data_IF_126461309295
#
_entry.id   IF_126461309295
#
_cell.length_a   1.000
_cell.length_b   1.000
_cell.length_c   1.000
_cell.angle_alpha   90.00
_cell.angle_beta   90.00
_cell.angle_gamma   90.00
#
_symmetry.space_group_name_H-M   'P 1'
#
loop_
_entity.id
_entity.type
_entity.pdbx_description
1 polymer ?
#
# COMPACT_ATOMS: atom_id res chain seq x y z
N UNK A 1 8.79 46.07 16.86
CA UNK A 1 8.47 44.86 17.27
C UNK A 1 6.79 44.81 16.43
N UNK A 2 7.23 44.32 15.14
CA UNK A 2 5.89 43.66 14.28
C UNK A 2 5.70 42.21 13.92
N UNK A 3 4.77 41.70 14.85
CA UNK A 3 4.56 40.42 14.44
C UNK A 3 3.84 39.93 13.27
N UNK A 4 4.37 39.38 12.10
CA UNK A 4 4.26 39.13 11.11
C UNK A 4 3.77 37.65 10.64
N UNK A 5 2.50 37.14 11.07
CA UNK A 5 2.42 35.97 11.28
C UNK A 5 1.56 35.23 9.71
N UNK A 6 2.66 34.81 9.32
CA UNK A 6 2.66 34.40 7.72
C UNK A 6 2.30 32.77 7.74
N UNK A 7 0.46 32.77 7.47
CA UNK A 7 -0.61 32.10 7.75
C UNK A 7 -0.17 31.36 6.06
N UNK A 8 0.35 30.14 6.05
CA UNK A 8 0.76 29.50 4.84
C UNK A 8 -1.06 29.10 4.29
N UNK A 9 -0.78 29.53 3.30
CA UNK A 9 -1.61 28.83 2.36
C UNK A 9 -1.71 27.41 2.09
N UNK A 10 -3.18 26.57 1.74
CA UNK A 10 -3.33 25.18 1.79
C UNK A 10 -2.94 25.26 0.53
N UNK A 11 -1.81 24.34 -0.25
CA UNK A 11 -1.59 24.05 -1.82
C UNK A 11 -2.52 23.60 -2.24
N UNK A 12 -3.42 24.06 -3.10
CA UNK A 12 -4.56 23.18 -3.86
C UNK A 12 -4.05 22.53 -5.20
N UNK A 13 -3.57 21.41 -4.28
CA UNK A 13 -3.02 20.21 -5.46
C UNK A 13 -4.43 20.05 -6.28
N UNK A 14 -3.94 19.99 -7.52
CA UNK A 14 -4.96 19.95 -8.62
C UNK A 14 -5.31 18.98 -8.68
N UNK A 15 -7.18 18.37 -8.13
CA UNK A 15 -7.70 17.25 -8.44
C UNK A 15 -8.18 16.23 -9.65
N UNK A 16 -7.63 16.78 -10.44
CA UNK A 16 -7.85 16.69 -11.91
C UNK A 16 -7.62 15.13 -12.86
N UNK A 17 -6.39 14.74 -12.36
CA UNK A 17 -5.55 14.03 -13.43
C UNK A 17 -5.91 12.32 -12.41
N UNK A 18 -6.42 12.06 -11.49
CA UNK A 18 -6.79 10.78 -11.11
C UNK A 18 -7.93 9.98 -11.26
N UNK A 19 -8.59 10.49 -12.25
CA UNK A 19 -10.10 9.95 -12.66
C UNK A 19 -9.78 9.04 -13.70
N UNK A 20 -9.04 7.73 -13.31
CA UNK A 20 -8.77 6.82 -13.78
C UNK A 20 -9.47 5.33 -12.80
N UNK A 21 -10.37 5.04 -12.25
CA UNK A 21 -10.87 4.05 -11.11
C UNK A 21 -10.26 2.79 -11.85
N UNK A 22 -9.18 2.44 -10.48
CA UNK A 22 -8.89 1.42 -10.51
C UNK A 22 -9.52 0.47 -9.43
N UNK A 23 -10.28 -0.32 -10.00
CA UNK A 23 -10.80 -1.34 -8.82
C UNK A 23 -10.06 -1.39 -7.57
N UNK A 24 -10.83 -0.90 -6.70
CA UNK A 24 -10.97 -0.65 -4.98
C UNK A 24 -9.73 -1.39 -4.76
N UNK A 25 -8.34 -1.68 -4.99
CA UNK A 25 -7.36 -2.42 -4.17
C UNK A 25 -7.27 -1.71 -2.78
N UNK A 26 -7.59 -2.52 -1.59
CA UNK A 26 -7.45 -2.17 0.08
C UNK A 26 -5.85 -1.59 -0.07
N UNK A 27 -6.00 -0.45 0.59
CA UNK A 27 -4.77 0.31 1.03
C UNK A 27 -4.10 -0.38 2.08
N UNK A 28 -2.94 -0.77 1.78
CA UNK A 28 -1.61 -1.83 2.45
C UNK A 28 -2.02 -1.55 3.78
N UNK A 29 -2.08 -0.63 5.06
CA UNK A 29 -2.20 -0.12 6.09
C UNK A 29 -3.73 -0.98 6.49
N UNK A 30 -4.85 -1.11 5.79
CA UNK A 30 -6.23 -0.97 5.75
C UNK A 30 -6.31 -2.74 5.78
N UNK A 31 -5.74 -3.20 4.97
CA UNK A 31 -5.73 -5.04 4.57
C UNK A 31 -4.53 -5.54 5.82
N UNK A 32 -3.86 -4.70 6.79
CA UNK A 32 -2.90 -5.20 7.81
C UNK A 32 -4.01 -5.30 8.72
N UNK A 33 -4.80 -4.37 9.12
CA UNK A 33 -6.23 -4.00 10.08
C UNK A 33 -6.94 -5.09 9.74
N UNK A 34 -7.58 -5.25 8.73
CA UNK A 34 -8.25 -6.02 8.73
C UNK A 34 -8.09 -7.50 8.71
N UNK A 35 -7.24 -8.13 8.35
CA UNK A 35 -6.41 -9.55 8.57
C UNK A 35 -5.67 -9.56 9.88
N UNK A 36 -5.04 -8.60 10.39
CA UNK A 36 -5.08 -8.55 12.00
C UNK A 36 -3.61 -8.55 12.20
N UNK A 37 -2.76 -8.75 11.11
CA UNK A 37 -1.38 -8.51 10.67
C UNK A 37 -0.42 -7.86 10.55
N UNK A 38 0.92 -7.87 9.75
CA UNK A 38 1.75 -7.17 9.59
C UNK A 38 2.52 -6.93 8.24
N UNK A 39 2.71 -6.09 7.38
CA UNK A 39 3.38 -6.38 6.03
C UNK A 39 4.24 -5.86 6.12
N UNK A 40 5.59 -6.18 5.15
CA UNK A 40 6.58 -6.09 5.29
C UNK A 40 6.92 -5.84 3.89
N UNK A 41 7.41 -4.76 3.33
CA UNK A 41 7.95 -4.35 1.82
C UNK A 41 9.92 -3.65 2.35
N UNK A 42 10.23 -4.68 1.01
CA UNK A 42 11.84 -4.42 1.04
C UNK A 42 12.34 -4.66 -0.26
N UNK A 43 13.34 -3.71 -0.95
CA UNK A 43 13.87 -3.72 -2.09
C UNK A 43 15.14 -4.89 -1.78
N UNK A 44 15.07 -5.97 -2.55
CA UNK A 44 16.32 -7.30 -2.82
C UNK A 44 16.46 -7.37 -4.10
N UNK A 45 17.92 -6.73 -4.66
CA UNK A 45 18.57 -7.30 -5.89
C UNK A 45 18.07 -6.37 -6.97
N UNK A 46 17.33 -5.34 -6.95
CA UNK A 46 16.27 -4.75 -7.83
C UNK A 46 15.13 -4.99 -7.80
N UNK A 47 14.32 -6.05 -7.15
CA UNK A 47 13.21 -6.42 -6.75
C UNK A 47 12.62 -6.14 -5.93
N UNK A 48 11.28 -5.88 -6.15
CA UNK A 48 10.46 -5.31 -4.81
C UNK A 48 10.09 -6.59 -4.08
N UNK A 49 9.73 -6.74 -2.81
CA UNK A 49 9.25 -7.79 -2.37
C UNK A 49 8.06 -7.40 -1.72
N UNK A 50 6.79 -8.24 -1.22
CA UNK A 50 5.78 -7.73 -0.42
C UNK A 50 5.58 -9.13 -0.04
N UNK A 51 5.57 -8.86 1.63
CA UNK A 51 5.09 -10.04 2.90
C UNK A 51 4.04 -9.33 3.73
N UNK A 52 3.06 -10.31 4.08
CA UNK A 52 2.21 -10.45 4.64
C UNK A 52 2.19 -11.38 5.68
N UNK A 53 2.07 -11.35 6.86
CA UNK A 53 2.22 -12.35 7.87
C UNK A 53 1.34 -11.95 9.28
N UNK A 54 0.25 -12.81 9.66
CA UNK A 54 -0.33 -13.13 10.91
C UNK A 54 0.04 -13.99 11.79
N UNK A 55 -0.79 -14.42 12.77
CA UNK A 55 -1.16 -16.03 13.51
C UNK A 55 -1.16 -17.16 12.85
N UNK A 56 -1.93 -17.00 11.91
CA UNK A 56 -2.30 -18.13 11.02
C UNK A 56 -2.20 -18.12 9.44
N UNK A 57 -1.99 -16.88 9.16
CA UNK A 57 -1.93 -16.75 7.77
C UNK A 57 -0.67 -16.01 7.43
N UNK A 58 -0.34 -16.36 6.08
CA UNK A 58 1.17 -15.95 5.81
C UNK A 58 1.07 -16.10 3.61
N UNK A 59 1.43 -15.12 3.38
CA UNK A 59 1.55 -14.65 1.69
C UNK A 59 2.62 -13.77 1.54
N UNK A 60 3.02 -14.22 0.31
CA UNK A 60 4.35 -12.96 -0.15
C UNK A 60 4.35 -13.21 -1.23
N UNK A 61 4.99 -12.32 -2.09
CA UNK A 61 5.14 -11.87 -3.35
C UNK A 61 6.59 -11.19 -3.85
N UNK A 62 6.68 -11.04 -5.37
CA UNK A 62 7.12 -9.83 -5.54
C UNK A 62 7.07 -9.27 -7.24
N UNK A 63 7.79 -8.35 -7.13
CA UNK A 63 7.67 -7.38 -8.44
C UNK A 63 8.56 -6.15 -9.00
N UNK A 64 8.58 -5.97 -10.10
CA UNK A 64 9.00 -5.00 -10.69
C UNK A 64 8.73 -3.39 -9.82
N UNK A 65 7.71 -3.15 -8.99
CA UNK A 65 7.43 -2.63 -8.47
C UNK A 65 6.93 -2.71 -7.21
N UNK A 66 6.56 -1.70 -6.12
CA UNK A 66 5.82 -2.33 -4.80
C UNK A 66 4.26 -2.04 -4.98
N UNK A 67 3.92 -2.00 -5.51
CA UNK A 67 2.60 -1.81 -6.00
C UNK A 67 2.01 -3.18 -6.93
N UNK A 68 3.37 -3.55 -7.48
CA UNK A 68 3.20 -5.09 -8.12
C UNK A 68 3.39 -6.23 -7.19
N UNK A 69 4.04 -6.15 -6.38
CA UNK A 69 4.50 -6.85 -5.66
C UNK A 69 3.52 -7.06 -4.65
N UNK A 70 2.61 -6.13 -4.11
CA UNK A 70 1.71 -6.07 -3.61
C UNK A 70 -0.15 -6.80 -4.09
N UNK A 71 0.25 -6.05 -5.01
CA UNK A 71 -1.31 -7.03 -5.66
C UNK A 71 -0.84 -8.33 -6.06
N UNK A 72 0.58 -8.77 -6.27
CA UNK A 72 0.71 -10.38 -6.69
C UNK A 72 0.69 -11.20 -5.12
N UNK A 73 0.71 -10.18 -3.95
CA UNK A 73 0.49 -10.59 -2.85
C UNK A 73 -0.60 -11.24 -2.45
N UNK A 74 -1.79 -9.69 -2.72
CA UNK A 74 -3.23 -10.08 -2.47
C UNK A 74 -3.40 -11.33 -3.21
N UNK A 75 -2.94 -11.72 -4.82
CA UNK A 75 -3.57 -12.47 -5.15
C UNK A 75 -3.36 -13.91 -4.48
N UNK A 76 -2.38 -14.57 -4.20
CA UNK A 76 -1.57 -15.02 -3.57
C UNK A 76 -2.21 -15.54 -2.17
N UNK A 77 -2.43 -14.66 -1.53
CA UNK A 77 -3.39 -14.31 -0.17
C UNK A 77 -4.85 -15.22 -0.46
N UNK A 78 -5.54 -14.10 -1.46
CA UNK A 78 -6.89 -14.91 -1.37
C UNK A 78 -6.90 -16.38 -2.36
N UNK A 79 -6.03 -16.64 -3.19
CA UNK A 79 -5.86 -18.06 -3.79
C UNK A 79 -5.64 -19.14 -2.47
N UNK A 80 -5.03 -18.85 -1.10
CA UNK A 80 -4.87 -19.34 -0.08
C UNK A 80 -5.80 -19.66 0.73
N UNK A 81 -6.40 -18.86 0.84
CA UNK A 81 -7.01 -18.69 2.39
C UNK A 81 -8.39 -18.27 2.34
N UNK A 82 -8.92 -17.82 1.04
CA UNK A 82 -10.73 -16.84 0.55
C UNK A 82 -11.05 -17.86 -0.57
N UNK A 83 -10.48 -19.32 -1.08
CA UNK A 83 -10.70 -20.60 -1.76
C UNK A 83 -11.71 -21.04 -1.13
#
# INVERSE_FOLDING_TARGET
MRNTTTIAQPVKHSSRVLRKVKKNLIEPVDFAEVFGGSLQMKLVGGCYYCGFQNEGQRAHAWGSSIAKAYKNMLKNFHEKYIV
#
